data_IF_234122598139
#
_entry.id   IF_234122598139
#
_cell.length_a   1.000
_cell.length_b   1.000
_cell.length_c   1.000
_cell.angle_alpha   90.00
_cell.angle_beta   90.00
_cell.angle_gamma   90.00
#
_symmetry.space_group_name_H-M   'P 1'
#
loop_
_entity.id
_entity.type
_entity.pdbx_description
1 polymer ?
#
# COMPACT_ATOMS: atom_id res chain seq x y z
N UNK A 1 0.76 -4.43 23.37
CA UNK A 1 0.52 -5.16 22.14
C UNK A 1 2.15 -5.98 21.84
N UNK A 2 1.68 -7.34 21.42
CA UNK A 2 2.68 -8.20 21.83
C UNK A 2 3.71 -7.84 19.81
N UNK A 3 4.79 -7.44 19.64
CA UNK A 3 5.69 -6.65 18.34
C UNK A 3 5.00 -7.80 17.32
N UNK A 4 5.41 -8.67 17.56
CA UNK A 4 4.57 -10.23 16.13
C UNK A 4 3.55 -9.79 15.83
N UNK A 5 2.34 -9.81 16.22
CA UNK A 5 1.58 -9.08 16.38
C UNK A 5 1.18 -7.70 15.80
N UNK A 6 1.84 -6.81 16.02
CA UNK A 6 2.07 -5.76 15.29
C UNK A 6 2.42 -5.58 13.86
N UNK A 7 3.86 -6.74 13.35
CA UNK A 7 3.99 -6.88 12.52
C UNK A 7 3.53 -7.99 11.75
N UNK A 8 3.00 -8.59 11.88
CA UNK A 8 1.26 -9.48 11.43
C UNK A 8 0.55 -8.68 10.91
N UNK A 9 -0.33 -7.86 11.40
CA UNK A 9 -0.95 -6.64 11.25
C UNK A 9 -0.72 -5.87 9.99
N UNK A 10 0.84 -5.24 9.99
CA UNK A 10 1.58 -4.96 9.22
C UNK A 10 1.78 -5.05 7.71
N UNK A 11 2.23 -6.61 8.06
CA UNK A 11 2.22 -7.59 6.74
C UNK A 11 1.17 -7.76 6.03
N UNK A 12 -0.34 -8.19 6.37
CA UNK A 12 -1.22 -7.94 5.79
C UNK A 12 -1.83 -6.96 5.32
N UNK A 13 -1.84 -5.83 6.00
CA UNK A 13 -2.29 -4.32 5.23
C UNK A 13 -1.19 -4.41 3.93
N UNK A 14 0.05 -4.60 3.89
CA UNK A 14 1.18 -3.77 3.11
C UNK A 14 0.72 -4.87 1.78
N UNK A 15 0.14 -6.49 2.39
CA UNK A 15 -0.06 -7.05 1.25
C UNK A 15 -1.37 -6.18 0.33
N UNK A 16 -2.44 -6.09 1.16
CA UNK A 16 -3.84 -4.85 0.53
C UNK A 16 -3.48 -3.93 -0.27
N UNK A 17 -2.49 -3.20 0.09
CA UNK A 17 -1.62 -2.14 -0.66
C UNK A 17 -0.52 -2.20 -1.74
N UNK A 18 -0.27 -3.73 -1.64
CA UNK A 18 0.37 -4.11 -2.76
C UNK A 18 -0.51 -4.73 -4.30
N UNK A 19 -1.27 -5.24 -3.45
CA UNK A 19 -2.52 -5.69 -5.05
C UNK A 19 -3.08 -4.77 -5.56
N UNK A 20 -3.56 -3.36 -4.95
CA UNK A 20 -4.00 -2.00 -5.26
C UNK A 20 -2.79 -1.48 -6.08
N UNK A 21 -1.55 -1.57 -5.87
CA UNK A 21 -0.45 -1.31 -6.56
C UNK A 21 0.11 -2.00 -7.58
N UNK A 22 -0.18 -3.17 -7.91
CA UNK A 22 -0.40 -4.24 -8.99
C UNK A 22 -1.29 -4.30 -9.97
N UNK A 23 -2.49 -4.27 -9.52
CA UNK A 23 -3.67 -4.19 -10.41
C UNK A 23 -3.67 -2.54 -10.96
N UNK A 24 -3.07 -1.40 -9.75
CA UNK A 24 -3.14 -0.38 -10.94
C UNK A 24 -1.92 -0.11 -12.02
N UNK A 25 -0.77 -0.71 -11.64
CA UNK A 25 0.13 -0.35 -12.79
C UNK A 25 -0.16 -1.77 -14.00
N UNK A 26 -0.72 -2.56 -13.65
CA UNK A 26 -1.37 -3.07 -14.78
C UNK A 26 -2.27 -2.61 -15.88
N UNK A 27 -3.26 -1.36 -15.11
CA UNK A 27 -3.96 -1.00 -16.22
C UNK A 27 -3.49 0.70 -15.96
N UNK A 28 -2.29 1.40 -16.36
CA UNK A 28 -1.74 2.27 -15.77
C UNK A 28 -2.03 3.10 -17.10
N UNK A 29 -2.52 2.81 -17.94
CA UNK A 29 -2.57 3.78 -19.12
C UNK A 29 -4.37 4.90 -18.30
N UNK A 30 -4.95 3.34 -18.38
CA UNK A 30 -6.30 4.32 -17.66
C UNK A 30 -6.26 4.83 -16.11
N UNK A 31 -5.27 4.63 -15.54
CA UNK A 31 -5.19 5.05 -14.58
C UNK A 31 -4.88 6.42 -14.11
N UNK A 32 -3.66 6.76 -15.02
CA UNK A 32 -3.47 7.99 -15.07
C UNK A 32 -4.19 9.26 -15.54
N UNK A 33 -4.96 8.66 -16.34
CA UNK A 33 -6.43 9.50 -17.03
C UNK A 33 -7.48 9.89 -15.95
N UNK A 34 -7.36 8.59 -14.90
CA UNK A 34 -8.27 8.88 -13.60
C UNK A 34 -7.23 9.57 -12.28
N UNK A 35 -7.71 10.46 -12.01
CA UNK A 35 -7.11 11.39 -10.80
C UNK A 35 -7.77 10.66 -9.24
N UNK A 36 -8.58 9.68 -9.20
CA UNK A 36 -8.98 9.28 -8.06
C UNK A 36 -8.16 8.11 -7.78
N UNK A 37 -8.21 7.18 -9.03
CA UNK A 37 -7.35 5.71 -9.10
C UNK A 37 -6.18 6.08 -8.92
N UNK A 38 -5.33 7.30 -9.39
CA UNK A 38 -3.86 7.48 -9.20
C UNK A 38 -4.07 7.90 -8.04
N UNK A 39 -4.70 8.55 -7.25
CA UNK A 39 -4.20 9.21 -5.61
C UNK A 39 -4.87 7.87 -4.70
N UNK A 40 -5.29 6.65 -5.32
CA UNK A 40 -5.33 5.28 -4.91
C UNK A 40 -3.99 4.84 -4.28
N UNK A 41 -3.74 4.98 -5.28
CA UNK A 41 -2.09 4.24 -5.50
C UNK A 41 -0.87 4.78 -4.50
N UNK A 42 -0.99 6.43 -4.95
CA UNK A 42 -0.38 7.12 -4.31
C UNK A 42 -0.46 6.71 -2.74
N UNK A 43 -1.71 7.17 -2.15
CA UNK A 43 -1.85 6.57 -0.64
C UNK A 43 -1.51 4.93 -0.02
N UNK A 44 -1.56 3.90 -1.26
CA UNK A 44 -1.57 3.14 -1.14
C UNK A 44 0.00 2.76 -0.59
N UNK A 45 1.04 3.39 -1.50
CA UNK A 45 1.97 3.41 -1.62
C UNK A 45 3.20 4.62 -0.39
N UNK A 46 2.08 5.69 -0.04
CA UNK A 46 2.72 6.24 1.48
C UNK A 46 2.26 5.05 2.53
N UNK A 47 0.92 4.52 2.46
CA UNK A 47 0.59 3.82 3.92
C UNK A 47 2.10 2.24 4.08
N UNK A 48 2.18 1.81 3.37
CA UNK A 48 3.00 1.07 3.22
C UNK A 48 4.57 1.54 3.62
N UNK A 49 5.47 2.74 2.66
CA UNK A 49 6.05 3.21 3.85
C UNK A 49 6.17 4.16 4.99
N UNK A 50 4.91 4.56 5.44
CA UNK A 50 4.47 5.10 7.01
C UNK A 50 4.93 3.85 7.79
N UNK A 51 4.52 2.57 7.41
CA UNK A 51 3.86 1.72 8.34
C UNK A 51 5.35 0.70 8.60
N UNK A 52 5.93 0.75 7.53
CA UNK A 52 7.35 -0.24 7.48
C UNK A 52 8.24 0.60 8.60
N UNK A 53 8.05 2.31 8.69
CA UNK A 53 8.89 3.06 9.83
C UNK A 53 8.24 2.82 11.53
N UNK A 54 6.58 2.68 10.91
CA UNK A 54 6.02 2.06 12.92
C UNK A 54 7.05 1.04 12.96
N UNK A 55 7.21 -0.13 12.03
CA UNK A 55 7.47 -1.45 12.72
C UNK A 55 9.17 -1.27 12.61
N UNK A 56 9.98 -0.60 11.82
CA UNK A 56 11.55 -0.47 12.30
C UNK A 56 11.76 -1.24 11.32
N UNK A 57 11.33 -1.22 9.83
CA UNK A 57 11.81 -1.99 8.47
C UNK A 57 12.32 -0.80 7.97
#
# INVERSE_FOLDING_TARGET
MDQQKILGYFIEEAKEHLETLETGLLELSAVVEDQERLNEMFRAAHSIKGGSRHVRL
#
